data_IF_146746520308
#
_entry.id   IF_146746520308
#
_cell.length_a   1.000
_cell.length_b   1.000
_cell.length_c   1.000
_cell.angle_alpha   90.00
_cell.angle_beta   90.00
_cell.angle_gamma   90.00
#
_symmetry.space_group_name_H-M   'P 1'
#
loop_
_entity.id
_entity.type
_entity.pdbx_description
1 polymer ?
#
# COMPACT_ATOMS: atom_id res chain seq x y z
N UNK A 1 -14.96 19.70 5.88
CA UNK A 1 -14.07 19.24 4.37
C UNK A 1 -13.97 18.15 4.49
N UNK A 2 -13.85 17.80 3.38
CA UNK A 2 -13.73 16.62 2.66
C UNK A 2 -12.19 15.47 3.31
N UNK A 3 -12.55 14.27 3.95
CA UNK A 3 -11.13 13.75 4.22
C UNK A 3 -10.77 13.18 3.36
N UNK A 4 -9.05 13.23 3.37
CA UNK A 4 -8.31 12.97 2.39
C UNK A 4 -8.86 11.59 2.00
N UNK A 5 -9.52 10.82 2.73
CA UNK A 5 -9.99 9.29 2.32
C UNK A 5 -10.66 9.61 1.03
N UNK A 6 -11.77 10.54 1.27
CA UNK A 6 -12.97 10.67 0.77
C UNK A 6 -12.38 11.12 -0.86
N UNK A 7 -11.28 12.14 -0.60
CA UNK A 7 -10.98 12.84 -1.86
C UNK A 7 -10.39 11.97 -2.43
N UNK A 8 -9.16 11.06 -2.20
CA UNK A 8 -8.51 9.85 -2.76
C UNK A 8 -9.47 8.89 -3.69
N UNK A 9 -10.52 8.60 -2.93
CA UNK A 9 -11.38 7.37 -3.11
C UNK A 9 -12.26 8.23 -4.87
N UNK A 10 -13.05 8.83 -4.35
CA UNK A 10 -13.67 9.93 -5.81
C UNK A 10 -12.87 9.85 -6.85
N UNK A 11 -11.39 10.48 -6.93
CA UNK A 11 -10.72 10.48 -8.27
C UNK A 11 -9.84 9.03 -8.47
N UNK A 12 -9.79 8.35 -7.40
CA UNK A 12 -9.80 6.98 -7.73
C UNK A 12 -10.88 6.51 -8.56
N UNK A 13 -12.41 6.71 -8.15
CA UNK A 13 -13.28 6.07 -8.76
C UNK A 13 -13.62 6.55 -10.83
N UNK A 14 -12.66 8.01 -10.75
CA UNK A 14 -12.91 8.34 -12.30
C UNK A 14 -11.80 7.63 -12.96
N UNK A 15 -11.03 6.89 -12.43
CA UNK A 15 -10.30 5.65 -13.21
C UNK A 15 -10.74 4.31 -13.16
N UNK A 16 -11.65 4.03 -13.14
CA UNK A 16 -12.25 2.45 -13.21
C UNK A 16 -12.21 1.56 -13.60
N UNK A 17 -12.52 2.57 -15.13
CA UNK A 17 -11.82 1.71 -16.14
C UNK A 17 -10.69 1.71 -16.83
N UNK A 18 -9.89 2.94 -16.23
CA UNK A 18 -8.24 2.44 -16.43
C UNK A 18 -7.87 0.70 -15.31
N UNK A 19 -8.29 0.30 -14.28
CA UNK A 19 -8.39 -0.80 -13.72
C UNK A 19 -7.98 -1.97 -14.91
N UNK A 20 -8.65 -2.02 -15.98
CA UNK A 20 -8.60 -2.64 -17.26
C UNK A 20 -6.72 -2.53 -18.34
N UNK A 21 -6.15 -1.99 -17.35
CA UNK A 21 -4.06 -2.11 -18.14
C UNK A 21 -4.16 -3.65 -18.88
N UNK A 22 -3.80 -3.51 -20.10
CA UNK A 22 -3.41 -4.92 -20.78
C UNK A 22 -2.11 -4.97 -21.46
N UNK A 23 -1.40 -4.12 -21.19
CA UNK A 23 -0.10 -4.24 -21.50
C UNK A 23 0.78 -2.57 -21.77
N UNK A 24 2.01 -3.04 -22.05
CA UNK A 24 3.12 -1.74 -21.87
C UNK A 24 3.14 -1.84 -23.88
N UNK A 25 2.81 0.31 -23.98
CA UNK A 25 2.79 0.54 -25.23
C UNK A 25 4.39 0.84 -25.48
N UNK A 26 5.13 0.59 -26.91
CA UNK A 26 6.26 1.26 -27.29
C UNK A 26 5.91 2.58 -28.09
N UNK A 27 6.95 3.08 -28.76
CA UNK A 27 6.83 4.25 -29.55
C UNK A 27 6.37 3.88 -30.92
N UNK A 28 6.82 2.47 -31.35
CA UNK A 28 6.35 1.90 -32.65
C UNK A 28 4.49 1.85 -32.58
N UNK A 29 3.95 1.45 -31.48
CA UNK A 29 2.53 1.36 -31.19
C UNK A 29 2.80 -0.05 -30.87
N UNK A 30 3.16 -1.01 -30.64
CA UNK A 30 3.41 -2.30 -30.34
C UNK A 30 2.72 -2.69 -28.86
N UNK A 31 2.00 -3.40 -28.38
CA UNK A 31 1.37 -3.59 -27.01
C UNK A 31 2.20 -4.79 -26.56
N UNK A 32 2.63 -5.21 -25.58
CA UNK A 32 3.40 -5.80 -24.96
C UNK A 32 2.51 -6.12 -23.47
N UNK A 33 1.75 -7.70 -23.73
CA UNK A 33 0.82 -8.20 -22.54
C UNK A 33 1.70 -8.21 -21.34
N UNK A 34 0.80 -7.95 -20.56
CA UNK A 34 0.70 -8.03 -18.66
C UNK A 34 1.01 -9.74 -18.51
N UNK A 35 2.44 -9.77 -17.98
CA UNK A 35 2.11 -11.16 -16.90
C UNK A 35 1.61 -10.81 -15.99
N UNK A 36 1.14 -12.53 -15.16
CA UNK A 36 0.65 -13.05 -13.70
C UNK A 36 1.21 -12.66 -12.77
N UNK A 37 2.46 -11.24 -12.49
CA UNK A 37 3.28 -11.74 -11.82
C UNK A 37 3.14 -10.66 -10.76
N UNK A 38 3.21 -10.88 -9.33
CA UNK A 38 1.98 -10.02 -8.57
C UNK A 38 3.09 -8.46 -8.44
N UNK A 39 4.76 -8.61 -8.52
CA UNK A 39 5.86 -7.22 -8.61
C UNK A 39 5.18 -6.26 -10.10
N UNK A 40 5.04 -7.04 -11.05
CA UNK A 40 4.23 -6.68 -12.71
C UNK A 40 3.35 -5.93 -12.12
N UNK A 41 2.18 -6.30 -11.59
CA UNK A 41 1.10 -5.93 -10.89
C UNK A 41 1.03 -4.28 -10.36
N UNK A 42 1.44 -4.99 -9.23
CA UNK A 42 1.49 -4.23 -8.59
C UNK A 42 2.81 -2.75 -8.73
N UNK A 43 3.33 -2.56 -9.56
CA UNK A 43 4.14 -1.51 -10.38
C UNK A 43 3.21 -0.87 -11.37
N UNK A 44 2.09 -1.86 -12.41
CA UNK A 44 0.82 -1.46 -12.90
C UNK A 44 -0.19 -0.41 -12.20
N UNK A 45 -0.58 -1.22 -10.86
CA UNK A 45 -1.69 -0.41 -10.42
C UNK A 45 -0.99 0.75 -9.50
N UNK A 46 0.59 0.89 -9.13
CA UNK A 46 1.06 2.05 -7.92
C UNK A 46 1.02 3.26 -9.50
N UNK A 47 1.35 2.80 -11.07
CA UNK A 47 1.32 3.73 -12.22
C UNK A 47 -0.01 4.49 -12.27
N UNK A 48 -0.65 3.36 -12.36
CA UNK A 48 -2.27 3.97 -12.35
C UNK A 48 -2.65 5.02 -12.02
N UNK A 49 -2.49 4.62 -10.32
CA UNK A 49 -3.12 5.67 -9.49
C UNK A 49 -2.47 6.71 -9.56
N UNK A 50 -1.31 7.37 -10.10
CA UNK A 50 -0.49 8.42 -10.33
C UNK A 50 -1.82 9.75 -10.66
N UNK A 51 -2.30 9.78 -11.44
CA UNK A 51 -3.31 10.67 -12.02
C UNK A 51 -4.27 11.12 -11.09
N UNK A 52 -4.64 10.04 -10.34
CA UNK A 52 -5.67 10.61 -9.21
C UNK A 52 -4.82 10.95 -7.77
N UNK A 53 -3.62 10.23 -7.76
CA UNK A 53 -2.92 10.39 -6.61
C UNK A 53 -2.67 12.18 -6.51
N UNK A 54 -2.06 12.97 -7.81
CA UNK A 54 -2.28 14.09 -8.17
C UNK A 54 -3.20 14.73 -8.05
N UNK A 55 -4.28 14.51 -8.60
CA UNK A 55 -5.54 15.28 -8.95
C UNK A 55 -6.39 15.69 -7.12
N UNK A 56 -5.82 14.68 -6.59
CA UNK A 56 -6.25 14.70 -4.68
C UNK A 56 -5.50 15.26 -4.08
N UNK A 57 -4.01 15.14 -4.31
CA UNK A 57 -3.03 16.26 -3.18
C UNK A 57 -3.66 18.22 -4.22
N UNK A 58 -3.96 18.16 -5.23
CA UNK A 58 -4.94 19.48 -6.05
C UNK A 58 -5.76 19.93 -5.40
N UNK A 59 -6.95 18.93 -5.49
CA UNK A 59 -8.19 19.11 -4.92
C UNK A 59 -7.91 19.53 -3.19
N UNK A 60 -7.16 19.41 -2.58
CA UNK A 60 -6.60 19.41 -1.32
C UNK A 60 -6.01 20.77 -0.82
N UNK A 61 -5.18 20.85 -1.54
CA UNK A 61 -4.64 22.38 -1.11
C UNK A 61 -2.90 22.27 -1.07
N UNK A 62 -2.71 20.32 -1.77
CA UNK A 62 -1.02 20.23 -1.48
C UNK A 62 -0.74 19.98 -3.04
N UNK A 63 0.97 20.05 -2.93
CA UNK A 63 1.96 19.71 -3.99
C UNK A 63 2.50 17.87 -3.70
N UNK A 64 2.58 17.52 -4.65
CA UNK A 64 3.12 15.99 -4.54
C UNK A 64 4.67 15.88 -4.82
N UNK A 65 5.39 15.11 -4.30
CA UNK A 65 7.03 14.71 -3.86
C UNK A 65 6.97 13.25 -4.46
N UNK A 66 7.69 12.46 -5.23
CA UNK A 66 8.06 10.94 -5.06
C UNK A 66 9.41 10.92 -4.91
N UNK A 67 10.08 9.54 -4.12
CA UNK A 67 11.17 9.40 -4.01
C UNK A 67 11.95 9.63 -5.16
N UNK A 68 13.26 10.03 -5.17
CA UNK A 68 14.36 10.00 -6.23
C UNK A 68 15.16 9.14 -6.13
N UNK A 69 15.05 7.87 -5.31
CA UNK A 69 16.19 6.93 -5.11
C UNK A 69 15.33 5.93 -5.13
N UNK A 70 16.03 4.57 -5.05
CA UNK A 70 15.44 3.34 -4.80
C UNK A 70 14.49 2.88 -3.09
N UNK A 71 13.73 2.03 -2.55
CA UNK A 71 13.61 1.78 -1.38
C UNK A 71 13.52 2.93 -0.40
N UNK A 72 12.99 3.78 -0.88
CA UNK A 72 12.51 4.91 0.19
C UNK A 72 10.73 5.14 0.28
N UNK A 73 10.41 5.02 1.70
CA UNK A 73 8.93 5.27 1.68
C UNK A 73 8.60 7.04 1.65
N UNK A 74 7.49 7.39 1.42
CA UNK A 74 6.07 6.97 0.65
C UNK A 74 6.53 6.90 -0.94
N UNK A 75 5.41 6.20 -1.54
CA UNK A 75 5.57 6.36 -2.84
C UNK A 75 4.96 8.08 -3.15
N UNK A 76 4.30 8.39 -2.35
CA UNK A 76 3.86 9.67 -2.66
C UNK A 76 4.22 10.51 -1.36
N UNK A 77 4.48 11.77 -1.27
CA UNK A 77 4.31 12.72 -0.18
C UNK A 77 3.50 13.53 -0.81
N UNK A 78 2.55 14.27 0.44
CA UNK A 78 1.62 15.40 0.14
C UNK A 78 2.55 16.25 1.05
N UNK A 79 2.63 17.96 0.62
CA UNK A 79 3.48 18.70 1.09
C UNK A 79 2.86 20.07 0.61
N UNK A 80 2.75 21.09 1.43
CA UNK A 80 2.51 22.54 1.22
C UNK A 80 3.69 23.30 0.98
N UNK A 81 4.89 22.51 1.47
CA UNK A 81 6.11 23.15 1.53
C UNK A 81 7.19 22.49 1.85
N UNK A 82 8.10 22.05 0.84
CA UNK A 82 9.22 21.34 1.29
C UNK A 82 9.98 20.95 2.90
N UNK A 83 9.56 22.06 3.39
CA UNK A 83 10.61 22.39 5.07
C UNK A 83 9.25 22.69 5.80
N UNK A 84 7.83 22.77 5.35
CA UNK A 84 6.79 22.39 6.48
C UNK A 84 6.69 21.12 7.07
N UNK A 85 6.47 21.27 8.10
CA UNK A 85 5.28 19.85 8.89
C UNK A 85 4.37 19.48 8.49
N UNK A 86 3.85 18.42 8.81
CA UNK A 86 2.45 17.95 8.64
C UNK A 86 2.45 17.48 7.10
N UNK A 87 3.31 16.60 6.83
CA UNK A 87 3.15 16.08 5.50
C UNK A 87 2.54 14.83 5.42
N UNK A 88 1.88 14.03 4.64
CA UNK A 88 1.15 12.86 4.15
C UNK A 88 1.82 11.90 4.02
N UNK A 89 2.21 10.88 3.72
CA UNK A 89 2.17 9.42 2.94
C UNK A 89 1.17 9.04 2.46
N UNK A 90 1.28 8.58 1.38
CA UNK A 90 0.39 7.53 0.40
C UNK A 90 1.56 6.89 -0.18
N UNK A 91 1.11 5.17 0.70
CA UNK A 91 1.84 3.84 0.22
C UNK A 91 1.09 3.13 -0.65
N UNK A 92 1.13 2.95 -1.97
CA UNK A 92 0.37 1.79 -2.71
C UNK A 92 0.46 0.38 -2.12
N UNK A 93 -0.03 -0.44 -2.54
CA UNK A 93 -0.05 -1.55 -1.78
C UNK A 93 -0.99 -2.41 -2.49
N UNK A 94 -0.35 -3.69 -3.48
CA UNK A 94 -1.16 -4.28 -4.22
C UNK A 94 -1.00 -5.77 -3.27
N UNK A 95 -2.25 -6.60 -3.20
CA UNK A 95 -2.13 -8.29 -3.47
C UNK A 95 -3.15 -8.68 -4.26
N UNK A 96 -3.45 -9.92 -4.15
CA UNK A 96 -4.10 -11.19 -4.62
C UNK A 96 -5.27 -11.96 -3.73
N UNK A 97 -6.09 -12.25 -4.73
CA UNK A 97 -7.00 -12.92 -4.17
C UNK A 97 -7.61 -14.17 -5.08
N UNK A 98 -8.16 -15.41 -4.53
CA UNK A 98 -8.56 -16.52 -5.46
C UNK A 98 -9.81 -15.92 -6.25
N UNK A 99 -10.93 -16.16 -5.19
CA UNK A 99 -12.12 -15.04 -5.27
C UNK A 99 -12.99 -14.23 -4.88
N UNK A 100 -13.92 -13.43 -4.59
CA UNK A 100 -14.14 -12.25 -4.65
C UNK A 100 -14.28 -12.20 -2.82
N UNK A 101 -14.84 -13.38 -2.25
CA UNK A 101 -15.08 -13.17 -0.34
C UNK A 101 -13.39 -13.99 -0.32
N UNK A 102 -13.28 -14.05 -1.18
CA UNK A 102 -11.35 -15.06 0.86
C UNK A 102 -10.95 -13.62 0.81
N UNK A 103 -10.55 -13.72 1.61
CA UNK A 103 -9.47 -13.11 3.01
C UNK A 103 -8.35 -12.58 2.39
N UNK A 104 -7.45 -11.97 2.21
CA UNK A 104 -6.56 -11.04 1.99
C UNK A 104 -5.19 -10.57 3.28
N UNK A 105 -3.91 -10.13 2.35
CA UNK A 105 -3.44 -9.21 3.30
C UNK A 105 -2.03 -8.56 2.95
N UNK A 106 -1.86 -7.26 3.53
CA UNK A 106 -0.79 -6.47 3.00
C UNK A 106 0.56 -6.88 3.56
N UNK A 107 1.87 -6.24 2.94
CA UNK A 107 2.86 -5.82 3.61
C UNK A 107 2.57 -4.59 4.19
N UNK A 108 2.57 -3.94 5.05
CA UNK A 108 2.75 -2.23 5.05
C UNK A 108 4.06 -1.58 5.56
N UNK A 109 5.19 -1.95 4.91
CA UNK A 109 6.56 -1.32 4.78
C UNK A 109 7.19 -2.01 6.17
N UNK A 110 8.60 -1.71 6.44
CA UNK A 110 9.36 -2.60 7.97
C UNK A 110 9.48 -2.07 8.99
N UNK A 111 9.27 -2.40 9.74
CA UNK A 111 9.14 -2.42 11.41
C UNK A 111 10.62 -1.51 11.65
N UNK A 112 11.29 -1.88 11.43
CA UNK A 112 13.05 -1.63 11.77
C UNK A 112 13.65 -0.85 10.96
N UNK A 113 12.58 -0.15 9.77
CA UNK A 113 13.46 1.40 9.29
C UNK A 113 12.99 2.59 10.06
N UNK A 114 12.34 3.69 9.30
CA UNK A 114 12.09 4.89 9.57
C UNK A 114 10.70 5.11 11.25
N UNK A 115 10.29 4.10 11.70
CA UNK A 115 9.25 4.07 12.64
C UNK A 115 10.09 4.15 13.92
N UNK A 116 11.44 3.06 13.92
CA UNK A 116 12.25 3.25 15.21
C UNK A 116 13.24 4.37 15.67
N UNK A 117 13.26 4.61 16.81
CA UNK A 117 14.20 5.64 17.68
C UNK A 117 15.32 5.44 16.88
N UNK A 118 15.92 6.91 16.50
CA UNK A 118 17.30 6.78 16.08
C UNK A 118 17.24 6.44 14.27
N UNK A 119 16.59 5.86 13.90
CA UNK A 119 16.30 5.48 12.44
C UNK A 119 15.24 6.88 11.37
N UNK A 120 14.78 7.60 12.20
CA UNK A 120 13.81 8.27 11.72
C UNK A 120 13.94 8.86 10.25
N UNK A 121 15.37 8.79 10.15
CA UNK A 121 15.57 9.27 8.16
C UNK A 121 15.96 7.84 7.53
N UNK A 122 16.03 6.77 8.12
CA UNK A 122 16.10 5.59 6.92
C UNK A 122 15.41 5.40 6.50
N UNK A 123 15.50 5.24 5.17
CA UNK A 123 14.70 4.37 3.97
C UNK A 123 13.61 5.36 4.15
N UNK A 124 13.12 6.91 4.14
CA UNK A 124 11.98 7.71 3.91
C UNK A 124 12.16 8.91 3.22
N UNK A 125 11.46 9.44 2.50
CA UNK A 125 11.83 10.83 2.15
C UNK A 125 11.85 12.16 2.79
N UNK A 126 11.11 11.89 3.87
CA UNK A 126 11.54 13.20 4.99
C UNK A 126 11.56 12.25 5.82
N UNK A 127 12.51 13.01 7.30
CA UNK A 127 12.11 13.13 8.50
C UNK A 127 10.80 12.24 9.14
N UNK A 128 10.81 11.09 9.51
CA UNK A 128 9.25 10.38 10.04
C UNK A 128 8.62 11.45 10.84
N UNK A 129 8.73 12.31 11.92
CA UNK A 129 8.02 13.40 12.33
C UNK A 129 7.94 14.11 12.09
N UNK A 130 8.17 14.56 10.45
CA UNK A 130 7.62 15.47 9.50
C UNK A 130 6.23 14.98 8.97
N UNK A 131 5.78 13.98 9.37
CA UNK A 131 4.82 13.31 8.57
C UNK A 131 3.83 13.67 9.69
N UNK A 132 2.48 13.79 9.84
CA UNK A 132 1.14 14.00 10.02
C UNK A 132 0.35 12.53 9.73
N UNK A 133 0.23 12.09 9.27
CA UNK A 133 -0.31 10.79 8.44
C UNK A 133 0.20 10.06 8.14
N UNK A 134 -0.43 8.62 7.65
CA UNK A 134 0.54 7.08 7.22
C UNK A 134 -0.82 6.90 6.26
N UNK A 135 -1.00 7.18 5.24
CA UNK A 135 -2.34 6.46 4.07
C UNK A 135 -1.92 5.02 3.17
N UNK A 136 -2.38 4.01 3.10
CA UNK A 136 -2.69 3.23 2.28
C UNK A 136 -3.15 3.11 1.50
N UNK A 137 -2.97 3.06 0.04
CA UNK A 137 -4.29 2.87 -1.28
C UNK A 137 -3.81 1.63 -1.45
N UNK A 138 -4.96 0.85 -1.05
CA UNK A 138 -4.62 -0.73 -1.30
C UNK A 138 -5.23 -0.76 -2.27
N UNK A 139 -4.54 -1.84 -3.67
CA UNK A 139 -5.23 -2.74 -4.62
C UNK A 139 -5.61 -4.16 -3.85
N UNK A 140 -6.33 -4.64 -4.55
CA UNK A 140 -6.73 -6.22 -4.52
C UNK A 140 -7.11 -7.00 -6.21
N UNK A 141 -6.65 -7.58 -6.62
CA UNK A 141 -7.58 -8.50 -7.55
C UNK A 141 -7.62 -9.67 -7.73
N UNK A 142 -8.42 -10.18 -8.54
CA UNK A 142 -8.73 -11.88 -8.37
C UNK A 142 -7.63 -12.55 -9.36
N UNK A 143 -6.44 -13.34 -9.27
CA UNK A 143 -5.62 -13.32 -9.84
C UNK A 143 -6.22 -14.71 -10.52
N UNK A 144 -5.65 -14.38 -12.14
CA UNK A 144 -6.44 -15.72 -12.93
C UNK A 144 -5.13 -16.42 -13.62
N UNK A 145 -5.24 -18.02 -12.88
CA UNK A 145 -4.58 -18.86 -12.17
C UNK A 145 -4.14 -19.58 -13.94
N UNK A 146 -4.75 -19.15 -15.17
CA UNK A 146 -4.69 -19.91 -16.41
C UNK A 146 -3.18 -19.50 -17.19
N UNK A 147 -2.40 -19.74 -17.08
CA UNK A 147 -1.67 -19.39 -18.55
C UNK A 147 -2.21 -20.14 -19.77
N UNK A 148 -2.99 -19.28 -20.52
CA UNK A 148 -2.77 -19.39 -21.66
C UNK A 148 -1.94 -17.71 -21.97
N UNK A 149 -0.56 -17.56 -21.98
CA UNK A 149 0.12 -16.82 -22.74
C UNK A 149 -0.27 -17.42 -24.00
N UNK A 150 -0.87 -15.75 -24.78
CA UNK A 150 -1.44 -15.85 -26.10
C UNK A 150 -0.34 -16.34 -26.92
N UNK A 151 -0.78 -16.98 -28.06
CA UNK A 151 -0.31 -17.57 -28.78
C UNK A 151 0.67 -16.26 -29.42
N UNK A 152 0.09 -14.57 -28.89
CA UNK A 152 0.62 -13.48 -29.39
C UNK A 152 0.97 -12.75 -28.39
N UNK A 153 2.59 -12.67 -28.53
CA UNK A 153 3.32 -12.09 -27.20
C UNK A 153 3.22 -10.48 -27.67
N UNK A 154 2.93 -10.32 -28.74
CA UNK A 154 2.67 -8.63 -29.17
C UNK A 154 1.66 -8.14 -30.08
N UNK A 155 0.88 -7.51 -29.50
CA UNK A 155 -0.18 -6.79 -30.32
C UNK A 155 0.00 -5.05 -30.80
N UNK A 156 -1.07 -4.71 -31.40
CA UNK A 156 -1.41 -3.59 -32.38
C UNK A 156 -2.27 -2.94 -31.08
N UNK A 157 -1.92 -1.27 -31.66
CA UNK A 157 -3.04 -0.18 -30.78
C UNK A 157 -4.70 -0.70 -31.10
N UNK A 158 -4.96 -1.36 -32.25
CA UNK A 158 -6.17 -1.45 -32.78
C UNK A 158 -6.55 -3.00 -32.38
N UNK A 159 -5.49 -3.96 -31.75
CA UNK A 159 -6.22 -5.06 -31.46
C UNK A 159 -5.87 -5.43 -29.42
N UNK A 160 -5.95 -3.94 -29.21
CA UNK A 160 -5.90 -3.71 -27.88
C UNK A 160 -7.10 -4.94 -26.65
N UNK A 161 -8.47 -4.45 -27.26
CA UNK A 161 -9.56 -5.18 -27.32
C UNK A 161 -9.54 -6.80 -27.12
N UNK A 162 -8.57 -7.44 -27.60
CA UNK A 162 -8.32 -8.51 -27.58
C UNK A 162 -7.47 -9.10 -26.62
N UNK A 163 -6.39 -8.34 -26.30
CA UNK A 163 -5.61 -8.44 -24.96
C UNK A 163 -5.58 -9.32 -23.50
N UNK A 164 -5.24 -10.42 -23.40
CA UNK A 164 -5.97 -11.11 -21.89
C UNK A 164 -5.85 -10.69 -21.08
N UNK A 165 -6.00 -10.31 -19.66
CA UNK A 165 -6.04 -9.64 -18.80
C UNK A 165 -5.70 -11.03 -17.71
N UNK A 166 -4.39 -10.79 -16.84
CA UNK A 166 -3.80 -11.71 -15.95
C UNK A 166 -4.57 -11.57 -14.48
N UNK A 167 -5.53 -10.43 -14.75
CA UNK A 167 -6.29 -10.66 -13.57
C UNK A 167 -7.97 -9.61 -13.84
N UNK A 168 -8.44 -10.02 -13.13
CA UNK A 168 -10.00 -9.62 -12.58
C UNK A 168 -10.18 -8.64 -11.52
N UNK A 169 -11.45 -8.26 -11.67
CA UNK A 169 -12.19 -7.95 -10.22
C UNK A 169 -11.45 -6.90 -9.30
N UNK A 170 -10.99 -5.90 -9.75
CA UNK A 170 -9.92 -4.82 -9.56
C UNK A 170 -10.75 -4.27 -8.20
N UNK A 171 -10.28 -4.45 -7.17
CA UNK A 171 -11.07 -3.29 -5.69
C UNK A 171 -9.94 -2.26 -5.31
N UNK A 172 -10.52 -1.27 -4.79
CA UNK A 172 -9.52 -0.24 -4.33
C UNK A 172 -10.28 0.00 -2.93
N UNK A 173 -9.23 0.42 -1.88
CA UNK A 173 -9.56 1.15 -0.71
C UNK A 173 -8.48 2.24 -0.04
N UNK A 174 -8.88 2.92 0.67
CA UNK A 174 -8.14 3.76 1.41
C UNK A 174 -8.18 4.00 2.83
N UNK A 175 -7.10 3.61 2.98
CA UNK A 175 -7.25 3.96 4.86
C UNK A 175 -5.95 4.33 5.69
N UNK A 176 -5.70 4.67 6.45
CA UNK A 176 -4.77 4.94 7.75
C UNK A 176 -4.22 3.52 7.72
N UNK A 177 -2.59 3.75 7.72
CA UNK A 177 -1.67 2.30 7.84
C UNK A 177 -2.31 1.72 9.21
N UNK A 178 -1.91 2.69 10.40
CA UNK A 178 -2.13 2.07 12.14
C UNK A 178 -3.66 1.27 11.62
N UNK A 179 -4.68 1.38 11.31
CA UNK A 179 -6.09 1.32 11.40
C UNK A 179 -6.29 -0.20 10.55
N UNK A 180 -5.11 -0.49 9.76
CA UNK A 180 -5.26 -1.59 9.05
C UNK A 180 -4.24 -2.63 9.40
N UNK A 181 -3.57 -2.15 10.11
CA UNK A 181 -2.26 -3.04 10.66
C UNK A 181 -2.81 -3.83 11.99
N UNK A 182 -2.06 -5.53 11.35
CA UNK A 182 -2.53 -6.51 12.17
C UNK A 182 -1.16 -6.06 13.47
N UNK A 183 -1.13 -7.44 14.09
CA UNK A 183 -0.14 -7.49 15.72
C UNK A 183 0.60 -8.47 14.80
N UNK A 184 1.01 -8.56 13.51
CA UNK A 184 1.78 -9.59 13.08
C UNK A 184 2.76 -9.66 11.88
N UNK A 185 3.44 -9.98 12.23
CA UNK A 185 5.02 -9.75 10.88
C UNK A 185 4.28 -9.77 9.60
N UNK A 186 4.63 -9.44 8.71
CA UNK A 186 4.25 -9.34 7.10
C UNK A 186 4.86 -10.15 6.20
N UNK A 187 6.49 -10.34 7.00
CA UNK A 187 7.29 -11.13 6.18
C UNK A 187 8.13 -11.37 7.51
N UNK A 188 9.05 -12.64 7.16
CA UNK A 188 10.06 -13.15 8.77
C UNK A 188 11.69 -12.57 8.17
N UNK A 189 11.80 -12.71 6.55
CA UNK A 189 13.38 -11.79 6.64
C UNK A 189 12.85 -10.70 6.15
N UNK A 190 12.52 -9.90 5.83
CA UNK A 190 12.41 -8.43 5.37
C UNK A 190 11.99 -7.34 6.74
N UNK A 191 11.13 -8.43 7.79
CA UNK A 191 10.37 -7.56 9.08
C UNK A 191 9.36 -6.62 8.47
N UNK A 192 8.81 -6.59 8.00
CA UNK A 192 7.53 -5.79 7.41
C UNK A 192 6.46 -6.47 8.42
N UNK A 193 5.73 -5.17 8.84
CA UNK A 193 4.60 -5.15 9.49
C UNK A 193 3.67 -5.88 8.38
N UNK A 194 2.68 -6.38 9.30
CA UNK A 194 1.77 -7.52 8.57
C UNK A 194 0.10 -6.70 8.86
N UNK A 195 -0.68 -6.60 7.20
CA UNK A 195 -2.08 -5.77 7.46
C UNK A 195 -2.91 -6.77 8.15
N UNK A 196 -3.91 -6.65 8.66
CA UNK A 196 -5.17 -7.71 8.91
C UNK A 196 -4.93 -8.40 8.13
N UNK A 197 -5.81 -9.72 8.08
CA UNK A 197 -5.88 -10.84 7.08
C UNK A 197 -7.28 -10.80 6.82
N UNK A 198 -8.30 -10.22 6.12
CA UNK A 198 -9.91 -10.17 6.40
C UNK A 198 -9.99 -9.43 4.98
N UNK A 199 -11.79 -9.05 5.14
CA UNK A 199 -11.75 -8.86 3.74
C UNK A 199 -11.71 -7.21 3.22
N UNK A 200 -12.54 -7.20 2.11
CA UNK A 200 -12.31 -5.24 1.43
C UNK A 200 -13.08 -4.89 2.48
N UNK A 201 -13.74 -4.90 2.89
CA UNK A 201 -14.89 -3.81 3.73
C UNK A 201 -14.32 -3.52 5.22
N UNK A 202 -13.57 -5.05 5.50
CA UNK A 202 -12.92 -4.86 6.94
C UNK A 202 -11.82 -3.60 6.68
N UNK A 203 -11.03 -3.45 5.83
CA UNK A 203 -10.00 -2.74 5.16
C UNK A 203 -10.51 -1.29 5.25
N UNK A 204 -11.36 -0.99 3.98
CA UNK A 204 -12.78 -0.24 4.00
C UNK A 204 -12.55 0.32 5.46
N UNK A 205 -13.12 -0.27 6.67
CA UNK A 205 -13.55 0.54 7.83
C UNK A 205 -12.56 0.25 8.79
N UNK A 206 -11.62 -0.11 8.61
CA UNK A 206 -10.08 0.31 9.23
C UNK A 206 -10.52 -0.20 10.14
N UNK A 207 -10.93 -2.23 10.34
CA UNK A 207 -10.82 -2.90 11.59
C UNK A 207 -10.14 -3.72 12.07
N UNK A 208 -8.84 -2.66 12.50
CA UNK A 208 -7.61 -2.95 12.98
C UNK A 208 -7.64 -3.35 14.64
N UNK A 209 -6.80 -4.01 14.77
CA UNK A 209 -6.74 -4.23 16.36
C UNK A 209 -6.35 -2.88 17.18
N UNK A 210 -5.62 -2.22 16.69
CA UNK A 210 -5.26 -1.28 17.55
C UNK A 210 -6.18 0.09 17.84
N UNK A 211 -6.26 0.83 19.19
CA UNK A 211 -7.06 1.38 19.46
C UNK A 211 -6.32 3.19 19.02
N UNK A 212 -5.20 3.31 18.90
CA UNK A 212 -4.69 4.77 18.07
C UNK A 212 -3.14 4.48 17.57
N UNK A 213 -2.50 5.64 16.52
CA UNK A 213 -1.43 5.38 16.34
C UNK A 213 -0.48 5.37 17.08
N UNK A 214 -0.60 6.07 17.93
CA UNK A 214 0.58 5.90 19.36
C UNK A 214 0.54 4.71 20.23
N UNK A 215 -0.34 3.64 19.70
CA UNK A 215 -0.54 2.50 20.52
C UNK A 215 -0.08 1.55 19.23
N UNK A 216 0.08 1.99 17.90
CA UNK A 216 0.73 0.84 16.86
C UNK A 216 1.99 1.30 16.81
N UNK A 217 2.71 2.65 17.05
CA UNK A 217 3.76 2.66 17.36
C UNK A 217 4.86 2.29 18.42
N UNK A 218 4.13 2.23 19.34
CA UNK A 218 4.73 1.70 20.21
C UNK A 218 4.98 0.22 20.24
N UNK A 219 3.43 -0.72 19.79
CA UNK A 219 3.67 -1.92 19.52
C UNK A 219 4.90 -2.40 18.54
N UNK A 220 5.16 -1.54 17.19
CA UNK A 220 5.87 -1.72 16.50
C UNK A 220 7.29 -1.11 16.83
N UNK A 221 7.59 -0.52 17.28
CA UNK A 221 8.80 -0.14 18.11
C UNK A 221 9.20 -0.92 18.78
N UNK A 222 8.37 -1.62 19.87
CA UNK A 222 9.03 -2.38 20.18
C UNK A 222 8.81 -3.91 20.15
N UNK A 223 8.63 -4.34 18.84
CA UNK A 223 8.19 -5.55 18.26
C UNK A 223 9.75 -5.94 17.83
N UNK A 224 9.76 -7.13 18.52
CA UNK A 224 11.04 -8.19 18.46
C UNK A 224 11.40 -9.10 17.12
N UNK A 225 12.69 -8.65 16.71
CA UNK A 225 12.79 -9.12 15.00
C UNK A 225 13.02 -10.68 15.07
N UNK A 226 12.88 -11.16 15.79
CA UNK A 226 13.42 -13.12 15.57
C UNK A 226 12.05 -13.10 16.51
N UNK A 227 11.68 -14.45 16.55
CA UNK A 227 10.40 -15.24 17.59
C UNK A 227 11.43 -15.13 18.92
N UNK A 228 12.82 -15.07 18.98
CA UNK A 228 13.70 -15.35 20.12
C UNK A 228 13.45 -13.50 20.84
N UNK A 229 13.55 -12.79 20.26
CA UNK A 229 13.14 -11.44 20.72
C UNK A 229 12.31 -11.09 21.45
N UNK A 230 11.11 -11.79 21.13
CA UNK A 230 9.57 -11.33 21.16
C UNK A 230 9.45 -11.86 22.38
N UNK A 231 9.82 -12.73 23.39
CA UNK A 231 9.86 -12.96 24.86
C UNK A 231 8.95 -12.50 25.46
N UNK A 232 8.66 -11.06 25.62
CA UNK A 232 7.77 -10.12 26.82
C UNK A 232 6.25 -10.30 26.15
N UNK A 233 6.51 -9.92 24.60
CA UNK A 233 5.16 -10.14 23.65
C UNK A 233 5.04 -10.53 22.15
N UNK A 234 3.86 -11.07 21.87
CA UNK A 234 3.46 -11.32 20.61
C UNK A 234 3.19 -11.17 19.74
N UNK A 235 1.71 -10.59 20.45
CA UNK A 235 0.41 -9.96 19.76
C UNK A 235 0.02 -9.01 20.76
N UNK A 236 -1.32 -8.28 20.10
CA UNK A 236 -1.83 -7.18 20.61
C UNK A 236 -1.93 -7.46 22.47
N UNK A 237 -2.57 -8.15 22.67
CA UNK A 237 -3.31 -8.61 24.34
C UNK A 237 -2.08 -8.77 25.17
N UNK A 238 -0.67 -9.56 24.71
CA UNK A 238 0.52 -10.03 25.09
C UNK A 238 0.98 -8.36 25.61
N UNK A 239 0.67 -7.17 24.84
CA UNK A 239 1.51 -6.05 24.94
C UNK A 239 0.96 -5.35 25.72
N UNK A 240 -0.15 -5.27 25.58
CA UNK A 240 -1.59 -4.20 26.57
C UNK A 240 -1.25 -4.91 28.06
N UNK A 241 -0.25 -6.47 27.85
CA UNK A 241 -0.54 -6.85 29.48
C UNK A 241 0.83 -6.45 29.73
N UNK A 242 2.07 -6.73 28.93
CA UNK A 242 2.95 -6.51 29.40
C UNK A 242 3.36 -4.66 30.09
N UNK A 243 2.59 -3.27 28.81
CA UNK A 243 2.39 -1.91 29.51
C UNK A 243 2.19 -2.02 30.60
N UNK A 244 0.88 -3.19 31.12
CA UNK A 244 0.32 -2.68 32.64
C UNK A 244 1.20 -3.11 33.73
N UNK A 245 2.58 -4.51 33.48
CA UNK A 245 3.14 -4.45 34.48
C UNK A 245 4.37 -3.63 34.49
N UNK A 246 4.37 -2.63 33.50
CA UNK A 246 5.64 -1.65 33.67
C UNK A 246 5.26 -0.60 33.88
N UNK A 247 3.77 0.28 33.94
CA UNK A 247 3.41 1.39 34.44
C UNK A 247 2.98 0.97 35.80
#
# INVERSE_FOLDING_TARGET
MSTIQEVLLAEMDKLADSYAVCGIVDQAGSVYPLGADTKVLSTIFELVSRPAVYAAAKVLGYEVVEPTVQNHYPDFTFHRGLGDNGKIAIDVKTTYRMHDDDKFSYTLGGYTSFIRPGNEKKNIVFPFPEYSEHWVLGFVYNRIAEKKAGAEHQYTIDRIGEIPLPFENVEVFVQEKWRISSDRAGSGNTTNIGSIHATIDDFRAGNGPFASEDEFLDYWRSYGRTKADRSDFSNIHEFRAFKKRQG
#
